data_IF_637394337077
#
_entry.id   IF_637394337077
#
_cell.length_a   1.000
_cell.length_b   1.000
_cell.length_c   1.000
_cell.angle_alpha   90.00
_cell.angle_beta   90.00
_cell.angle_gamma   90.00
#
_symmetry.space_group_name_H-M   'P 1'
#
loop_
_entity.id
_entity.type
_entity.pdbx_description
1 polymer ?
#
# COMPACT_ATOMS: atom_id res chain seq x y z
N UNK A 1 1.96 5.12 -2.27
CA UNK A 1 0.69 5.16 -0.99
C UNK A 1 1.07 5.91 -0.14
N UNK A 2 0.47 7.13 0.29
CA UNK A 2 0.47 7.98 1.12
C UNK A 2 0.51 7.24 2.62
N UNK A 3 0.33 7.50 4.06
CA UNK A 3 0.40 7.34 5.20
C UNK A 3 0.88 5.68 5.80
N UNK A 4 1.94 5.24 5.02
CA UNK A 4 2.32 4.26 6.01
C UNK A 4 3.62 4.79 7.22
N UNK A 5 4.31 5.70 7.36
CA UNK A 5 5.00 6.06 8.30
C UNK A 5 3.89 6.34 9.70
N UNK A 6 2.52 7.38 9.30
CA UNK A 6 2.03 7.62 10.25
C UNK A 6 1.06 6.27 10.66
N UNK A 7 0.95 5.20 9.96
CA UNK A 7 0.13 3.74 10.62
C UNK A 7 1.12 3.10 11.16
N UNK A 8 2.30 3.25 10.86
CA UNK A 8 3.31 2.72 11.89
C UNK A 8 3.49 3.63 13.15
N UNK A 9 3.64 4.74 13.07
CA UNK A 9 3.68 5.38 14.28
C UNK A 9 2.62 5.32 15.04
N UNK A 10 1.35 5.10 14.58
CA UNK A 10 -0.12 5.18 15.61
C UNK A 10 -0.13 3.74 16.20
N UNK A 11 0.76 3.07 15.68
CA UNK A 11 0.64 1.76 15.79
C UNK A 11 1.97 1.34 17.34
N UNK A 12 2.91 2.31 17.13
CA UNK A 12 4.33 1.97 17.60
C UNK A 12 5.40 1.09 17.20
N UNK A 13 4.86 0.72 16.01
CA UNK A 13 5.66 -0.05 15.09
C UNK A 13 6.78 0.79 14.47
N UNK A 14 8.10 0.23 14.08
CA UNK A 14 8.73 0.83 13.04
C UNK A 14 8.75 1.28 11.67
N UNK A 15 9.00 2.18 10.61
CA UNK A 15 8.32 2.35 9.91
C UNK A 15 8.88 1.53 8.49
N UNK A 16 9.47 0.49 8.60
CA UNK A 16 9.67 -0.48 8.13
C UNK A 16 8.44 -1.61 7.83
N UNK A 17 7.96 -1.37 8.79
CA UNK A 17 6.65 -2.52 8.93
C UNK A 17 5.70 -1.54 7.99
N UNK A 18 5.65 0.14 8.37
CA UNK A 18 4.20 0.58 7.34
C UNK A 18 4.30 0.76 5.78
N UNK A 19 6.31 0.61 5.76
CA UNK A 19 6.21 0.07 4.10
C UNK A 19 5.64 -0.94 3.97
N UNK A 20 5.76 -2.17 4.82
CA UNK A 20 5.94 -3.76 4.38
C UNK A 20 3.95 -3.84 4.73
N UNK A 21 3.54 -3.05 5.28
CA UNK A 21 2.17 -2.81 4.99
C UNK A 21 1.26 -1.98 3.54
N UNK A 22 1.92 -1.35 3.84
CA UNK A 22 1.79 -0.27 2.49
C UNK A 22 1.92 -1.27 0.71
N UNK A 23 3.06 -2.21 1.15
CA UNK A 23 3.15 -3.10 0.08
C UNK A 23 1.93 -4.37 0.01
N UNK A 24 1.49 -4.62 1.18
CA UNK A 24 0.63 -5.25 0.88
C UNK A 24 -1.16 -4.89 0.97
N UNK A 25 -1.00 -3.78 0.86
CA UNK A 25 -2.12 -2.39 0.62
C UNK A 25 -2.18 -2.35 -0.91
N UNK A 26 -0.82 -2.47 -1.67
CA UNK A 26 -1.08 -2.30 -2.92
C UNK A 26 -1.22 -3.52 -3.54
N UNK A 27 -0.96 -4.54 -3.00
CA UNK A 27 -1.11 -5.82 -3.93
C UNK A 27 -2.19 -5.83 -4.06
N UNK A 28 -3.37 -5.88 -2.93
CA UNK A 28 -4.76 -5.52 -3.07
C UNK A 28 -5.32 -4.69 -3.93
N UNK A 29 -4.82 -3.80 -4.12
CA UNK A 29 -4.99 -2.54 -5.04
C UNK A 29 -5.21 -3.10 -6.58
N UNK A 30 -3.95 -3.70 -6.85
CA UNK A 30 -3.64 -4.62 -8.33
C UNK A 30 -4.31 -5.74 -8.03
N UNK A 31 -4.40 -6.92 -7.31
CA UNK A 31 -5.60 -7.50 -7.80
C UNK A 31 -7.22 -6.84 -8.01
N UNK A 32 -7.48 -6.25 -7.20
CA UNK A 32 -8.92 -5.83 -7.71
C UNK A 32 -8.68 -4.85 -9.00
N UNK A 33 -7.47 -3.75 -9.25
CA UNK A 33 -7.82 -3.48 -10.57
C UNK A 33 -7.32 -4.86 -11.93
N UNK A 34 -7.22 -5.54 -11.65
CA UNK A 34 -7.39 -6.82 -12.74
C UNK A 34 -8.48 -7.39 -12.79
N UNK A 35 -9.28 -7.45 -11.55
CA UNK A 35 -10.30 -8.26 -11.41
C UNK A 35 -11.25 -7.15 -12.24
N UNK A 36 -11.07 -5.75 -12.31
CA UNK A 36 -11.85 -4.27 -12.87
C UNK A 36 -11.69 -4.55 -14.26
N UNK A 37 -10.99 -5.02 -14.70
CA UNK A 37 -9.90 -4.66 -16.17
C UNK A 37 -9.88 -3.54 -16.55
N UNK A 38 -8.79 -2.94 -15.33
CA UNK A 38 -8.29 -1.86 -15.37
C UNK A 38 -7.19 -2.25 -16.08
N UNK A 39 -6.93 -1.28 -17.52
CA UNK A 39 -5.89 -1.46 -18.25
C UNK A 39 -4.26 -0.93 -18.03
N UNK A 40 -4.70 0.52 -16.88
CA UNK A 40 -3.24 1.04 -16.69
C UNK A 40 -3.84 1.72 -15.23
N UNK A 41 -2.28 1.66 -14.16
CA UNK A 41 -2.30 1.71 -12.40
C UNK A 41 -1.03 2.32 -12.56
N UNK A 42 -0.98 3.45 -12.09
CA UNK A 42 0.14 4.54 -11.79
C UNK A 42 0.02 4.70 -10.31
N UNK A 43 1.26 4.28 -9.74
CA UNK A 43 1.86 4.38 -8.50
C UNK A 43 3.10 5.20 -8.21
N UNK A 44 2.89 6.26 -7.27
CA UNK A 44 3.25 6.91 -6.73
C UNK A 44 4.20 6.21 -5.30
N UNK A 45 5.91 6.02 -5.16
CA UNK A 45 6.36 5.42 -4.80
C UNK A 45 7.40 6.07 -3.88
#
# INVERSE_FOLDING_TARGET
MDGNGRWAEARGLPVADGHREGTRALRRTVEAAIDLHVRSLAVYA
#
